data_IF_280181532942
#
_entry.id   IF_280181532942
#
_cell.length_a   1.000
_cell.length_b   1.000
_cell.length_c   1.000
_cell.angle_alpha   90.00
_cell.angle_beta   90.00
_cell.angle_gamma   90.00
#
_symmetry.space_group_name_H-M   'P 1'
#
loop_
_entity.id
_entity.type
_entity.pdbx_description
1 polymer ?
#
# COMPACT_ATOMS: atom_id res chain seq x y z
N UNK A 1 8.59 12.20 19.20
CA UNK A 1 9.52 11.14 18.73
C UNK A 1 9.95 10.19 20.29
N UNK A 2 10.04 11.01 21.03
CA UNK A 2 10.42 10.36 22.16
C UNK A 2 9.62 8.65 22.60
N UNK A 3 8.02 9.32 22.82
CA UNK A 3 7.10 8.10 22.80
C UNK A 3 7.03 6.76 22.05
N UNK A 4 8.13 7.27 20.61
CA UNK A 4 8.54 6.24 19.80
C UNK A 4 9.50 5.65 20.42
N UNK A 5 11.07 6.18 20.72
CA UNK A 5 12.32 5.53 21.45
C UNK A 5 11.56 4.94 22.80
N UNK A 6 10.70 4.93 23.15
CA UNK A 6 10.16 4.71 24.27
C UNK A 6 9.32 3.22 24.31
N UNK A 7 9.13 2.83 22.99
CA UNK A 7 8.67 1.81 22.31
C UNK A 7 9.80 0.43 21.83
N UNK A 8 11.08 1.04 21.60
CA UNK A 8 11.33 0.08 20.89
C UNK A 8 12.16 -1.21 21.53
N UNK A 9 11.61 -1.15 22.89
CA UNK A 9 12.29 -2.42 23.21
C UNK A 9 10.95 -3.20 22.92
N UNK A 10 10.03 -3.27 22.85
CA UNK A 10 8.87 -3.93 22.58
C UNK A 10 8.73 -4.82 21.13
N UNK A 11 9.86 -3.49 19.98
CA UNK A 11 10.69 -4.46 18.73
C UNK A 11 11.37 -6.14 19.36
N UNK A 12 12.36 -5.13 20.20
CA UNK A 12 12.89 -6.42 20.68
C UNK A 12 12.80 -8.03 21.32
N UNK A 13 12.01 -7.27 21.59
CA UNK A 13 10.64 -8.29 22.69
C UNK A 13 10.14 -8.90 21.33
N UNK A 14 9.28 -8.75 20.50
CA UNK A 14 8.93 -9.44 19.24
C UNK A 14 10.11 -10.07 18.34
N UNK A 15 11.03 -9.67 17.88
CA UNK A 15 12.19 -10.33 17.51
C UNK A 15 13.10 -11.60 17.98
N UNK A 16 12.51 -11.73 19.49
CA UNK A 16 13.43 -12.50 19.92
C UNK A 16 12.32 -14.00 19.80
N UNK A 17 11.05 -13.90 19.36
CA UNK A 17 10.01 -15.01 19.14
C UNK A 17 9.73 -14.85 17.64
N UNK A 18 11.00 -14.32 16.89
CA UNK A 18 10.82 -14.58 15.83
C UNK A 18 9.28 -14.00 14.85
N UNK A 19 8.87 -13.03 15.43
CA UNK A 19 8.16 -12.07 15.22
C UNK A 19 8.85 -10.80 14.69
N UNK A 20 8.18 -10.15 13.40
CA UNK A 20 7.97 -9.00 12.96
C UNK A 20 7.38 -8.05 13.54
N UNK A 21 7.66 -6.70 13.62
CA UNK A 21 7.32 -5.63 14.36
C UNK A 21 6.80 -4.61 13.16
N UNK A 22 5.90 -3.73 13.71
CA UNK A 22 5.81 -2.25 13.01
C UNK A 22 4.96 -1.41 14.11
N UNK A 23 5.66 0.13 14.29
CA UNK A 23 4.73 0.86 15.53
C UNK A 23 4.58 2.13 14.43
N UNK A 24 3.72 2.60 14.45
CA UNK A 24 3.11 4.13 14.80
C UNK A 24 2.69 5.22 15.71
N UNK A 25 3.16 5.41 16.15
CA UNK A 25 2.53 6.02 17.74
C UNK A 25 2.14 5.32 18.44
N UNK A 26 0.88 5.14 19.02
CA UNK A 26 0.29 4.03 19.80
C UNK A 26 -0.34 2.39 19.12
N UNK A 27 -0.13 2.71 17.73
CA UNK A 27 -1.08 1.74 16.99
C UNK A 27 0.84 0.46 16.50
N UNK A 28 0.55 -0.48 17.36
CA UNK A 28 1.73 -1.28 17.26
C UNK A 28 0.88 -2.57 16.42
N UNK A 29 1.90 -3.43 15.61
CA UNK A 29 1.54 -4.46 14.78
C UNK A 29 2.39 -5.40 14.52
N UNK A 30 2.09 -6.74 15.27
CA UNK A 30 2.71 -7.91 15.01
C UNK A 30 2.72 -8.66 13.88
N UNK A 31 3.63 -8.98 13.22
CA UNK A 31 3.11 -10.25 12.37
C UNK A 31 3.60 -11.64 11.90
N UNK A 32 3.17 -12.38 11.75
CA UNK A 32 4.24 -14.14 12.00
C UNK A 32 3.64 -14.78 11.00
N UNK A 33 4.63 -15.14 9.83
CA UNK A 33 4.31 -16.09 8.94
C UNK A 33 4.75 -17.57 9.21
N UNK A 34 3.75 -17.81 9.30
CA UNK A 34 4.11 -19.69 9.26
C UNK A 34 3.53 -20.49 8.01
N UNK A 35 3.96 -21.46 8.23
CA UNK A 35 3.25 -22.47 7.21
C UNK A 35 2.11 -23.07 8.09
N UNK A 36 0.62 -23.91 7.12
CA UNK A 36 -0.12 -24.35 7.53
C UNK A 36 -0.05 -25.17 8.65
N UNK A 37 0.81 -25.97 8.04
CA UNK A 37 1.27 -27.48 8.71
C UNK A 37 2.28 -27.74 10.13
N UNK A 38 2.42 -26.42 10.56
CA UNK A 38 3.54 -26.00 11.55
C UNK A 38 2.63 -25.88 12.78
N UNK A 39 1.72 -26.66 14.14
CA UNK A 39 1.55 -26.03 15.49
C UNK A 39 2.75 -25.45 15.93
N UNK A 40 2.19 -24.50 16.64
CA UNK A 40 2.86 -23.61 17.57
C UNK A 40 2.51 -22.37 17.27
N UNK A 41 2.36 -22.01 16.27
CA UNK A 41 2.31 -20.14 15.29
C UNK A 41 1.21 -19.66 16.56
N UNK A 42 0.36 -20.29 17.06
CA UNK A 42 -0.67 -19.40 18.32
C UNK A 42 0.08 -18.89 19.26
N UNK A 43 0.95 -19.96 20.28
CA UNK A 43 1.37 -20.56 21.08
C UNK A 43 2.67 -19.25 21.50
N UNK A 44 3.72 -19.47 20.57
CA UNK A 44 4.69 -17.87 20.14
C UNK A 44 4.00 -16.52 19.96
N UNK A 45 2.94 -16.51 19.60
CA UNK A 45 2.17 -14.97 19.16
C UNK A 45 1.48 -15.18 21.25
N UNK A 46 0.83 -15.87 21.70
CA UNK A 46 0.50 -16.15 22.75
C UNK A 46 1.63 -15.61 24.16
N UNK A 47 3.15 -16.47 24.17
CA UNK A 47 4.06 -15.96 24.74
C UNK A 47 4.70 -14.56 24.54
N UNK A 48 4.70 -14.15 23.50
CA UNK A 48 5.16 -13.15 23.19
C UNK A 48 4.18 -12.12 23.48
N UNK A 49 2.93 -11.81 23.19
CA UNK A 49 1.99 -11.29 24.10
C UNK A 49 1.81 -10.93 25.50
N UNK A 50 2.39 -12.03 26.17
CA UNK A 50 2.20 -11.72 27.63
C UNK A 50 3.54 -11.16 28.00
N UNK A 51 4.54 -11.10 27.50
CA UNK A 51 5.97 -10.48 27.53
C UNK A 51 5.81 -9.20 27.40
N UNK A 52 5.49 -8.62 26.37
CA UNK A 52 4.86 -7.72 25.97
C UNK A 52 4.34 -6.92 26.97
N UNK A 53 2.81 -7.75 27.86
CA UNK A 53 2.10 -6.93 28.25
C UNK A 53 2.87 -7.10 29.64
N UNK A 54 3.78 -7.67 30.56
CA UNK A 54 4.70 -7.66 31.41
C UNK A 54 5.28 -7.05 31.54
N UNK A 55 6.09 -6.25 30.46
CA UNK A 55 7.22 -4.84 29.94
C UNK A 55 5.99 -4.08 30.00
N UNK A 56 5.23 -3.83 29.17
CA UNK A 56 4.18 -2.47 29.18
C UNK A 56 3.98 -1.96 30.70
N UNK A 57 3.28 -3.29 31.54
CA UNK A 57 2.88 -2.82 32.92
C UNK A 57 4.13 -2.37 33.71
N UNK A 58 5.76 -2.76 33.73
CA UNK A 58 6.55 -2.53 34.45
C UNK A 58 6.99 -0.86 34.04
N UNK A 59 6.56 -0.53 32.24
CA UNK A 59 5.85 0.56 32.06
C UNK A 59 5.34 1.57 32.12
N UNK A 60 4.43 1.50 32.68
CA UNK A 60 2.90 2.01 32.90
C UNK A 60 2.28 2.67 31.77
N UNK A 61 2.44 1.11 30.79
CA UNK A 61 0.80 1.03 29.76
C UNK A 61 0.74 0.30 29.76
N UNK A 62 -0.49 0.05 29.44
CA UNK A 62 -1.92 -0.51 29.43
C UNK A 62 -2.02 -0.93 27.51
N UNK A 63 -1.62 -2.53 27.57
CA UNK A 63 -2.45 -2.93 26.54
C UNK A 63 -4.00 -2.35 26.50
N UNK A 64 -4.48 -2.61 25.62
CA UNK A 64 -6.20 -2.04 25.23
C UNK A 64 -6.95 -3.13 24.88
N UNK A 65 -7.48 -4.38 25.26
CA UNK A 65 -7.52 -5.79 24.75
C UNK A 65 -8.80 -5.56 23.90
N UNK A 66 -9.33 -4.30 23.86
CA UNK A 66 -10.60 -4.13 23.41
C UNK A 66 -10.70 -3.51 21.91
N UNK A 67 -9.36 -3.07 21.84
CA UNK A 67 -8.39 -2.80 20.22
C UNK A 67 -7.70 -3.64 20.14
N UNK A 68 -7.48 -4.51 20.32
CA UNK A 68 -6.36 -5.90 19.68
C UNK A 68 -7.11 -6.31 19.37
N UNK A 69 -6.98 -6.98 17.86
CA UNK A 69 -7.51 -7.50 17.27
C UNK A 69 -6.24 -8.38 16.05
N UNK A 70 -6.67 -9.68 16.15
CA UNK A 70 -6.06 -10.16 14.83
C UNK A 70 -6.44 -11.11 13.64
N UNK A 71 -6.09 -10.51 12.73
CA UNK A 71 -6.25 -10.98 11.29
C UNK A 71 -5.37 -12.05 10.79
N UNK A 72 -6.39 -13.32 10.33
CA UNK A 72 -5.54 -14.11 9.47
C UNK A 72 -5.19 -14.24 8.41
N UNK A 73 -4.59 -13.94 7.52
CA UNK A 73 -4.31 -13.78 6.16
C UNK A 73 -3.64 -15.07 5.62
N UNK A 74 -4.65 -15.59 3.95
CA UNK A 74 -4.31 -16.42 3.44
C UNK A 74 -5.05 -16.83 2.68
N UNK A 75 -4.91 -18.04 2.14
CA UNK A 75 -6.04 -18.64 1.35
C UNK A 75 -7.09 -18.86 2.20
N UNK A 76 -8.35 -18.83 1.48
CA UNK A 76 -9.38 -18.63 2.22
C UNK A 76 -9.99 -20.58 2.81
N UNK A 77 -9.63 -21.36 2.36
CA UNK A 77 -9.86 -22.46 2.13
C UNK A 77 -8.73 -22.88 4.02
N UNK A 78 -7.15 -22.82 3.44
CA UNK A 78 -6.34 -22.94 4.65
C UNK A 78 -6.91 -22.39 5.62
N UNK A 79 -6.97 -20.83 5.74
CA UNK A 79 -7.44 -20.28 6.86
C UNK A 79 -8.59 -20.69 7.81
N UNK A 80 -10.05 -21.12 7.00
CA UNK A 80 -11.05 -21.90 7.62
C UNK A 80 -10.69 -23.04 8.30
N UNK A 81 -9.50 -24.19 7.58
CA UNK A 81 -9.01 -25.46 8.22
C UNK A 81 -8.42 -24.83 9.60
N UNK A 82 -7.72 -24.04 9.41
CA UNK A 82 -6.40 -23.42 10.33
C UNK A 82 -7.54 -22.51 11.90
N UNK A 83 -8.62 -22.42 11.32
CA UNK A 83 -9.41 -21.44 12.48
C UNK A 83 -9.96 -22.32 13.46
N UNK A 84 -10.42 -23.72 12.54
CA UNK A 84 -10.42 -25.11 13.16
C UNK A 84 -10.05 -25.95 13.95
N UNK A 85 -8.46 -25.48 14.22
CA UNK A 85 -7.69 -26.28 14.52
C UNK A 85 -6.86 -25.40 15.58
N UNK A 86 -6.57 -23.95 15.51
CA UNK A 86 -6.28 -22.95 16.27
C UNK A 86 -6.62 -22.59 17.45
N UNK A 87 -6.17 -22.49 18.63
CA UNK A 87 -7.17 -21.47 19.56
C UNK A 87 -6.41 -20.27 19.32
N UNK A 88 -7.78 -19.09 19.25
CA UNK A 88 -7.26 -18.22 19.11
C UNK A 88 -6.65 -17.36 20.45
N UNK A 89 -5.80 -16.76 19.69
CA UNK A 89 -4.68 -16.15 20.96
C UNK A 89 -5.60 -15.06 22.05
N UNK A 90 -4.74 -15.58 23.43
CA UNK A 90 -5.25 -15.34 24.74
C UNK A 90 -4.45 -13.82 24.92
N UNK A 91 -5.18 -13.25 25.80
CA UNK A 91 -4.69 -12.10 26.54
C UNK A 91 -5.65 -11.39 28.13
N UNK A 92 -4.46 -11.83 28.55
CA UNK A 92 -4.58 -11.65 30.44
C UNK A 92 -5.76 -12.26 30.45
N UNK A 93 -6.27 -13.40 30.26
CA UNK A 93 -7.16 -14.37 30.48
C UNK A 93 -9.02 -13.99 29.65
N UNK A 94 -8.59 -13.51 28.79
CA UNK A 94 -9.57 -13.02 27.76
C UNK A 94 -8.99 -13.59 26.34
N UNK A 95 -9.98 -13.86 25.23
CA UNK A 95 -9.35 -14.57 24.04
C UNK A 95 -9.60 -13.22 23.12
N UNK A 96 -8.64 -13.19 21.81
CA UNK A 96 -8.58 -11.83 21.22
C UNK A 96 -9.45 -11.84 19.90
N UNK A 97 -9.70 -10.85 19.81
CA UNK A 97 -11.08 -10.84 18.41
C UNK A 97 -10.91 -10.99 17.36
N UNK A 98 -10.16 -12.49 17.03
CA UNK A 98 -10.21 -12.67 15.30
C UNK A 98 -11.30 -11.64 14.49
N UNK A 99 -10.78 -10.96 13.67
CA UNK A 99 -11.78 -10.73 12.03
C UNK A 99 -11.16 -10.89 11.48
N UNK A 100 -12.56 -10.72 10.06
CA UNK A 100 -12.37 -11.07 8.65
C UNK A 100 -11.39 -9.63 7.83
N UNK A 101 -11.73 -8.35 8.44
CA UNK A 101 -11.23 -7.43 8.41
C UNK A 101 -10.96 -6.04 9.23
N UNK A 102 -9.64 -5.53 9.41
CA UNK A 102 -8.90 -4.65 10.42
C UNK A 102 -8.90 -3.40 9.61
N UNK A 103 -8.59 -1.82 10.20
CA UNK A 103 -7.87 -1.22 9.93
C UNK A 103 -7.04 -0.86 10.15
N UNK A 104 -5.78 -0.49 9.60
CA UNK A 104 -4.45 -0.58 9.76
C UNK A 104 -4.41 1.02 8.85
N UNK A 105 -3.72 2.35 10.15
CA UNK A 105 -2.95 3.47 9.50
C UNK A 105 -3.78 3.71 8.48
N UNK A 106 -5.55 4.06 9.06
CA UNK A 106 -6.26 4.53 7.72
C UNK A 106 -6.58 3.45 6.24
N UNK A 107 -6.33 2.10 6.36
CA UNK A 107 -6.78 1.16 4.96
C UNK A 107 -7.05 -0.11 5.39
N UNK A 108 -8.59 -0.26 5.14
CA UNK A 108 -8.93 -1.25 5.22
C UNK A 108 -8.29 -2.41 4.42
N UNK A 109 -8.06 -3.92 5.24
CA UNK A 109 -6.93 -4.79 5.40
C UNK A 109 -8.24 -5.99 5.16
N UNK A 110 -8.74 -7.15 4.56
CA UNK A 110 -9.17 -8.04 4.55
C UNK A 110 -8.24 -9.33 4.83
N UNK A 111 -8.73 -10.61 5.03
CA UNK A 111 -7.98 -11.47 5.39
C UNK A 111 -7.73 -11.94 4.01
N UNK A 112 -8.40 -11.82 2.81
CA UNK A 112 -8.03 -12.13 1.65
C UNK A 112 -6.94 -11.37 0.48
N UNK A 113 -6.87 -10.45 1.31
CA UNK A 113 -6.53 -8.78 1.19
C UNK A 113 -6.48 -8.43 -0.23
N UNK A 114 -7.68 -8.76 -0.77
CA UNK A 114 -8.86 -8.14 -1.81
C UNK A 114 -9.17 -6.38 -2.00
N UNK A 115 -8.76 -5.77 -0.83
CA UNK A 115 -9.00 -4.67 -0.39
C UNK A 115 -10.09 -3.84 -0.64
N UNK A 116 -10.84 -4.84 -1.33
CA UNK A 116 -12.90 -4.32 -1.66
C UNK A 116 -13.20 -3.37 -0.85
N UNK A 117 -12.95 -3.51 0.18
CA UNK A 117 -13.89 -3.09 1.19
C UNK A 117 -13.41 -1.41 1.11
N UNK A 118 -11.62 -1.07 1.50
CA UNK A 118 -10.95 -0.11 1.01
C UNK A 118 -11.36 1.07 -0.03
N UNK A 119 -11.01 0.25 -1.42
CA UNK A 119 -11.79 0.56 -2.64
C UNK A 119 -12.83 1.16 -2.43
N UNK A 120 -14.22 0.60 -2.10
CA UNK A 120 -15.61 0.84 -1.35
C UNK A 120 -15.42 2.50 -1.18
N UNK A 121 -14.88 2.42 0.31
CA UNK A 121 -14.71 3.48 1.41
C UNK A 121 -14.25 4.17 0.18
N UNK A 122 -13.05 4.63 -0.35
CA UNK A 122 -12.59 5.53 -0.90
C UNK A 122 -13.44 6.27 -1.91
N UNK A 123 -14.13 5.67 -2.97
CA UNK A 123 -14.87 5.97 -3.78
C UNK A 123 -16.55 6.00 -3.74
N UNK A 124 -17.31 5.85 -2.54
CA UNK A 124 -17.98 6.15 -1.92
C UNK A 124 -17.47 7.60 -1.65
N UNK A 125 -16.35 7.69 -0.98
CA UNK A 125 -16.14 9.20 -0.28
C UNK A 125 -15.69 10.14 -0.83
N UNK A 126 -14.91 9.53 -2.37
CA UNK A 126 -15.10 10.30 -3.49
C UNK A 126 -15.85 11.20 -3.93
N UNK A 127 -17.10 10.32 -4.17
CA UNK A 127 -18.46 10.86 -4.79
C UNK A 127 -19.20 11.55 -4.05
N UNK A 128 -19.23 11.61 -2.63
CA UNK A 128 -19.85 12.45 -1.71
C UNK A 128 -19.06 13.76 -1.64
N UNK A 129 -17.20 13.99 -1.86
CA UNK A 129 -16.97 15.14 -2.20
C UNK A 129 -17.23 15.73 -3.15
N UNK A 130 -17.30 14.97 -4.31
CA UNK A 130 -17.75 15.69 -5.67
C UNK A 130 -18.94 16.28 -5.60
N UNK A 131 -20.00 15.64 -5.28
CA UNK A 131 -21.50 16.21 -5.11
C UNK A 131 -21.35 17.17 -4.74
N UNK A 132 -20.70 17.90 -3.17
CA UNK A 132 -20.48 18.58 -2.57
C UNK A 132 -19.59 19.47 -3.25
N UNK A 133 -18.96 19.67 -3.47
CA UNK A 133 -18.11 20.57 -4.64
C UNK A 133 -18.44 21.17 -5.73
N UNK A 134 -19.15 19.64 -6.78
CA UNK A 134 -20.29 20.43 -7.56
C UNK A 134 -21.16 21.39 -6.94
N UNK A 135 -21.84 21.26 -6.08
CA UNK A 135 -22.68 22.46 -5.60
C UNK A 135 -22.03 23.86 -5.42
N UNK A 136 -20.98 24.24 -5.30
CA UNK A 136 -20.29 25.13 -4.75
C UNK A 136 -19.49 25.51 -6.04
N UNK A 137 -19.39 24.89 -7.14
CA UNK A 137 -18.48 25.29 -8.41
C UNK A 137 -18.82 26.13 -9.14
N UNK A 138 -20.17 26.45 -9.04
CA UNK A 138 -21.05 28.39 -9.85
C UNK A 138 -19.97 29.40 -9.03
N UNK A 139 -19.82 29.05 -7.13
CA UNK A 139 -19.54 29.99 -6.93
C UNK A 139 -17.96 30.31 -6.69
N UNK A 140 -17.34 29.33 -7.08
CA UNK A 140 -15.75 29.24 -6.97
C UNK A 140 -14.66 29.90 -7.90
N UNK A 141 -13.80 30.82 -8.20
CA UNK A 141 -13.05 30.72 -9.41
C UNK A 141 -12.27 29.39 -9.43
N UNK A 142 -11.56 29.19 -10.50
CA UNK A 142 -10.88 27.78 -11.44
C UNK A 142 -10.05 27.05 -9.84
N UNK A 143 -8.83 28.60 -9.74
CA UNK A 143 -7.67 27.31 -8.62
C UNK A 143 -8.31 27.22 -7.28
N UNK A 144 -9.65 27.95 -6.95
CA UNK A 144 -10.38 27.49 -5.53
C UNK A 144 -10.65 26.07 -5.84
N UNK A 145 -11.73 25.62 -6.83
CA UNK A 145 -11.98 24.51 -7.41
C UNK A 145 -11.23 24.01 -7.48
N UNK A 146 -9.74 23.69 -8.06
CA UNK A 146 -8.92 22.94 -8.41
C UNK A 146 -7.90 22.83 -6.94
N UNK A 147 -7.91 23.27 -6.13
CA UNK A 147 -7.63 23.12 -4.96
C UNK A 147 -8.97 22.13 -4.23
N UNK A 148 -9.97 22.53 -4.03
CA UNK A 148 -10.69 21.53 -3.39
C UNK A 148 -10.73 20.32 -3.87
N UNK A 149 -10.49 19.84 -5.18
CA UNK A 149 -10.78 18.51 -6.26
C UNK A 149 -8.57 18.05 -5.70
N UNK A 150 -7.88 18.66 -5.67
CA UNK A 150 -6.58 17.79 -5.00
C UNK A 150 -6.92 17.19 -3.59
N UNK A 151 -7.07 18.53 -2.75
CA UNK A 151 -7.15 17.84 -1.41
C UNK A 151 -8.53 17.13 -0.85
N UNK A 152 -9.56 17.12 -1.53
CA UNK A 152 -10.56 16.15 -1.24
C UNK A 152 -10.67 14.82 -2.03
N UNK A 153 -10.81 15.25 -3.20
CA UNK A 153 -10.85 13.83 -3.76
C UNK A 153 -8.96 13.14 -4.48
N UNK A 154 -8.47 14.08 -4.79
CA UNK A 154 -7.22 13.68 -5.87
C UNK A 154 -5.83 13.07 -4.29
N UNK A 155 -5.88 13.93 -3.23
CA UNK A 155 -5.49 12.94 -1.71
C UNK A 155 -5.85 11.88 -1.70
N UNK A 156 -7.14 11.64 -1.43
CA UNK A 156 -7.48 10.45 -0.79
C UNK A 156 -7.60 8.95 -2.28
N UNK A 157 -7.82 9.44 -3.56
CA UNK A 157 -7.15 8.47 -4.62
C UNK A 157 -5.53 8.14 -4.41
N UNK A 158 -4.61 8.96 -4.12
CA UNK A 158 -3.65 8.97 -3.79
C UNK A 158 -3.06 8.24 -2.26
N UNK A 159 -3.79 8.02 -1.39
CA UNK A 159 -3.47 7.94 -0.17
C UNK A 159 -3.11 6.47 -0.48
N UNK A 160 -1.98 5.68 0.62
CA UNK A 160 -1.45 4.49 -0.18
C UNK A 160 -1.81 3.60 -1.36
N UNK A 161 -1.76 4.49 -2.57
CA UNK A 161 -2.18 3.99 -3.65
C UNK A 161 -1.30 2.65 -4.14
N UNK A 162 -0.24 2.69 -3.93
CA UNK A 162 0.80 1.59 -3.80
C UNK A 162 -0.02 0.27 -3.33
N UNK A 163 -0.15 0.28 -2.43
CA UNK A 163 -1.36 -0.81 -2.43
C UNK A 163 -1.69 -1.51 -2.92
N UNK A 164 -2.71 -0.99 -3.99
CA UNK A 164 -3.67 -1.34 -5.25
C UNK A 164 -3.05 -2.17 -6.43
N UNK A 165 -1.53 -2.05 -6.26
CA UNK A 165 -0.67 -2.70 -7.17
C UNK A 165 -1.00 -4.32 -7.19
N UNK A 166 -0.88 -4.68 -8.99
CA UNK A 166 -1.66 -5.64 -9.22
C UNK A 166 -3.59 -6.39 -9.00
N UNK A 167 -3.85 -5.58 -8.31
CA UNK A 167 -5.22 -5.59 -8.29
C UNK A 167 -6.38 -5.66 -9.40
N UNK A 168 -7.32 -6.19 -9.70
CA UNK A 168 -8.28 -6.69 -10.48
C UNK A 168 -8.38 -5.09 -11.50
N UNK A 169 -8.51 -5.40 -13.16
CA UNK A 169 -8.86 -3.95 -13.26
C UNK A 169 -10.54 -3.50 -13.43
N UNK A 170 -10.99 -4.21 -12.78
CA UNK A 170 -12.01 -4.02 -12.19
C UNK A 170 -12.19 -3.11 -11.22
N UNK A 171 -11.06 -3.36 -10.21
CA UNK A 171 -11.96 -2.62 -8.80
C UNK A 171 -10.87 -1.24 -8.74
N UNK A 172 -9.71 -1.42 -9.63
CA UNK A 172 -9.29 0.22 -10.62
C UNK A 172 -9.72 0.87 -10.69
N UNK A 173 -10.94 0.52 -12.21
CA UNK A 173 -11.83 0.90 -12.84
C UNK A 173 -12.48 1.99 -12.25
N UNK A 174 -13.38 1.47 -10.56
CA UNK A 174 -13.75 1.90 -9.78
C UNK A 174 -13.76 3.45 -9.01
N UNK A 175 -12.21 3.32 -9.06
CA UNK A 175 -11.46 4.98 -8.99
C UNK A 175 -11.08 5.71 -10.01
N UNK A 176 -10.83 4.68 -11.20
CA UNK A 176 -10.93 5.75 -11.99
C UNK A 176 -12.45 6.45 -12.57
N UNK A 177 -13.23 6.18 -12.38
CA UNK A 177 -14.62 6.57 -12.42
C UNK A 177 -14.57 7.46 -11.56
N UNK A 178 -13.85 7.96 -10.00
CA UNK A 178 -14.36 8.88 -9.35
C UNK A 178 -12.99 10.17 -10.18
N UNK A 179 -11.60 9.74 -10.67
CA UNK A 179 -11.44 10.56 -11.09
C UNK A 179 -11.75 11.35 -12.76
N UNK A 180 -12.40 10.28 -13.40
CA UNK A 180 -12.95 10.92 -14.31
C UNK A 180 -14.36 11.94 -14.21
N UNK A 181 -15.12 11.60 -13.27
CA UNK A 181 -16.25 12.38 -12.40
C UNK A 181 -15.54 13.87 -11.86
N UNK A 182 -14.57 13.91 -11.40
CA UNK A 182 -13.44 14.62 -10.55
C UNK A 182 -13.31 15.69 -11.65
N UNK A 183 -12.55 15.39 -13.33
CA UNK A 183 -11.97 15.62 -14.19
C UNK A 183 -13.23 16.83 -14.90
N UNK A 184 -14.28 16.05 -15.06
CA UNK A 184 -15.73 16.94 -15.76
C UNK A 184 -16.38 17.94 -14.66
N UNK A 185 -15.90 17.83 -13.29
CA UNK A 185 -16.57 18.77 -12.31
C UNK A 185 -15.58 20.12 -12.87
N UNK A 186 -14.12 19.80 -12.82
CA UNK A 186 -13.19 21.00 -12.78
C UNK A 186 -13.37 21.53 -14.49
N UNK A 187 -13.30 20.61 -15.91
CA UNK A 187 -13.56 21.19 -16.99
C UNK A 187 -14.78 21.43 -17.40
N UNK A 188 -15.97 21.44 -16.40
CA UNK A 188 -17.67 21.67 -17.06
C UNK A 188 -17.60 20.50 -18.09
N UNK A 189 -17.15 19.64 -18.52
CA UNK A 189 -17.21 18.34 -19.37
C UNK A 189 -18.77 17.20 -19.49
N UNK A 190 -19.54 17.55 -20.30
CA UNK A 190 -20.66 16.71 -20.11
C UNK A 190 -20.18 15.48 -19.51
N UNK A 191 -21.35 14.66 -19.58
CA UNK A 191 -21.28 13.30 -18.57
C UNK A 191 -20.85 12.29 -19.74
N UNK A 192 -21.50 12.68 -21.12
CA UNK A 192 -21.14 11.49 -22.17
C UNK A 192 -20.17 12.07 -23.11
N UNK A 193 -19.17 12.79 -22.72
CA UNK A 193 -18.31 12.91 -23.51
C UNK A 193 -16.88 12.09 -22.93
N UNK A 194 -16.26 12.06 -24.08
CA UNK A 194 -14.74 11.29 -23.98
C UNK A 194 -13.95 11.77 -23.04
N UNK A 195 -13.47 11.01 -21.85
CA UNK A 195 -13.10 11.60 -20.95
C UNK A 195 -11.20 11.55 -20.82
N UNK A 196 -10.99 11.21 -22.33
CA UNK A 196 -9.34 11.38 -22.10
C UNK A 196 -8.71 12.71 -22.98
N UNK A 197 -9.60 13.82 -23.50
CA UNK A 197 -9.09 15.24 -23.78
C UNK A 197 -8.99 15.55 -22.73
N UNK A 198 -10.24 15.47 -21.79
CA UNK A 198 -9.94 16.76 -20.64
C UNK A 198 -8.97 15.98 -19.66
N UNK A 199 -8.60 14.66 -19.14
CA UNK A 199 -7.56 14.14 -18.44
C UNK A 199 -6.41 14.42 -19.06
N UNK A 200 -5.61 14.65 -20.57
CA UNK A 200 -4.81 14.98 -21.36
C UNK A 200 -4.19 16.85 -20.89
N UNK A 201 -5.77 17.33 -21.25
CA UNK A 201 -5.49 19.02 -20.90
C UNK A 201 -5.29 19.44 -19.42
N UNK A 202 -6.00 18.39 -18.53
CA UNK A 202 -5.55 18.73 -16.50
C UNK A 202 -4.27 18.21 -16.53
N UNK A 203 -3.45 17.29 -17.22
CA UNK A 203 -2.23 17.07 -17.19
C UNK A 203 -2.46 15.58 -15.69
N UNK A 204 -3.50 15.10 -15.94
CA UNK A 204 -4.07 14.21 -14.86
C UNK A 204 -3.71 13.04 -15.43
N UNK A 205 -2.39 11.91 -14.70
CA UNK A 205 -2.45 10.54 -15.11
C UNK A 205 -3.36 9.82 -14.92
N UNK A 206 -3.91 8.92 -15.47
CA UNK A 206 -4.55 7.76 -14.83
C UNK A 206 -4.59 6.81 -13.60
N UNK A 207 -5.43 6.25 -12.96
CA UNK A 207 -4.98 5.70 -11.88
C UNK A 207 -4.19 4.91 -11.85
N UNK A 208 -4.40 3.96 -12.87
CA UNK A 208 -3.14 2.96 -12.99
C UNK A 208 -1.92 3.13 -13.02
N UNK A 209 -1.66 4.30 -13.63
CA UNK A 209 -0.46 5.21 -13.74
C UNK A 209 0.12 5.69 -12.50
N UNK A 210 -0.74 6.19 -11.98
CA UNK A 210 -0.55 6.78 -10.26
C UNK A 210 0.05 5.88 -9.38
N UNK A 211 -0.64 4.88 -9.26
CA UNK A 211 0.23 3.53 -8.77
C UNK A 211 1.23 2.80 -9.39
N UNK A 212 1.40 2.86 -10.16
CA UNK A 212 3.02 2.83 -10.79
C UNK A 212 3.80 3.77 -10.47
N UNK A 213 3.47 4.66 -11.03
CA UNK A 213 4.28 6.06 -10.04
C UNK A 213 4.57 6.41 -8.54
N UNK A 214 3.99 5.64 -8.23
CA UNK A 214 4.13 5.29 -6.50
C UNK A 214 5.02 4.40 -6.33
N UNK A 215 4.87 3.22 -6.61
CA UNK A 215 5.35 1.37 -6.50
C UNK A 215 7.06 2.34 -7.02
N UNK A 216 7.51 2.77 -8.18
CA UNK A 216 8.75 3.25 -9.24
C UNK A 216 9.40 4.52 -8.40
N UNK A 217 8.60 5.12 -7.60
CA UNK A 217 9.20 6.16 -6.72
C UNK A 217 9.49 5.93 -5.13
N UNK A 218 9.39 4.57 -4.58
CA UNK A 218 9.67 3.70 -3.95
C UNK A 218 10.95 2.77 -4.22
N UNK A 219 11.08 2.41 -4.88
CA UNK A 219 11.93 1.63 -5.73
C UNK A 219 13.38 2.39 -5.70
N UNK A 220 13.13 3.45 -6.15
CA UNK A 220 14.44 4.25 -6.69
C UNK A 220 14.70 5.04 -5.46
N UNK A 221 13.89 5.43 -4.07
CA UNK A 221 14.11 5.79 -2.82
C UNK A 221 14.89 4.42 -2.31
N UNK A 222 14.27 3.00 -2.36
CA UNK A 222 15.15 1.98 -1.93
C UNK A 222 16.67 1.78 -1.96
N UNK A 223 16.30 2.18 -3.85
CA UNK A 223 17.69 1.55 -4.31
C UNK A 223 19.03 2.83 -3.83
N UNK A 224 18.80 4.12 -3.88
CA UNK A 224 18.92 5.29 -3.61
C UNK A 224 18.86 5.72 -2.20
N UNK A 225 18.91 4.98 -1.06
CA UNK A 225 19.42 4.72 0.54
C UNK A 225 18.27 5.80 0.90
N UNK A 226 17.60 6.48 0.28
CA UNK A 226 16.29 7.45 0.75
C UNK A 226 15.06 6.98 1.39
N UNK A 227 14.85 5.24 1.33
CA UNK A 227 13.94 4.41 1.91
C UNK A 227 14.14 3.88 3.16
N UNK A 228 12.98 3.32 3.66
CA UNK A 228 13.99 2.28 4.96
C UNK A 228 14.32 1.42 4.32
N UNK A 229 15.36 0.69 5.07
CA UNK A 229 16.06 -0.25 4.79
C UNK A 229 15.20 -1.67 4.52
N UNK A 230 14.08 -1.99 5.08
CA UNK A 230 13.19 -3.14 5.42
C UNK A 230 12.58 -3.25 3.31
N UNK A 231 12.36 -1.84 2.69
CA UNK A 231 11.97 -2.04 1.34
C UNK A 231 13.28 -2.11 0.31
N UNK A 232 14.33 -2.04 0.65
CA UNK A 232 15.54 -2.45 0.14
C UNK A 232 15.53 -3.74 -0.05
N UNK A 233 15.20 -4.42 1.16
CA UNK A 233 15.58 -5.78 1.42
C UNK A 233 14.80 -6.91 0.54
N UNK A 234 13.75 -6.12 -0.42
CA UNK A 234 12.52 -6.91 -1.06
C UNK A 234 13.56 -6.92 -2.67
N UNK A 235 14.13 -6.00 -2.76
CA UNK A 235 14.80 -5.77 -3.78
C UNK A 235 16.30 -6.36 -4.25
N UNK A 236 16.22 -7.34 -4.98
CA UNK A 236 17.55 -8.23 -5.21
C UNK A 236 18.16 -7.37 -6.91
N UNK A 237 19.11 -6.90 -6.59
CA UNK A 237 19.88 -6.82 -7.98
C UNK A 237 20.25 -8.01 -8.97
N UNK A 238 20.26 -7.93 -10.19
CA UNK A 238 19.99 -8.63 -11.38
C UNK A 238 21.77 -8.58 -11.41
N UNK A 239 22.55 -10.18 -11.17
CA UNK A 239 23.83 -9.40 -11.47
C UNK A 239 23.73 -11.13 -12.65
N UNK A 240 24.13 -10.36 -13.43
CA UNK A 240 24.62 -12.01 -14.91
C UNK A 240 25.24 -12.59 -14.91
N UNK A 241 25.19 -14.35 -15.12
CA UNK A 241 26.55 -15.15 -14.84
C UNK A 241 27.42 -14.71 -15.84
N UNK A 242 27.32 -13.58 -17.12
CA UNK A 242 28.71 -13.36 -17.83
C UNK A 242 27.85 -12.11 -18.31
N UNK A 243 29.17 -11.57 -18.80
CA UNK A 243 29.21 -10.01 -18.55
C UNK A 243 28.35 -10.03 -19.80
N UNK A 244 26.80 -9.45 -19.82
CA UNK A 244 26.00 -9.09 -21.37
C UNK A 244 25.83 -7.95 -21.87
N UNK A 245 25.82 -7.08 -22.84
CA UNK A 245 25.21 -5.51 -22.85
C UNK A 245 24.10 -5.19 -22.23
N UNK A 246 23.10 -6.12 -21.52
CA UNK A 246 22.08 -5.90 -20.85
C UNK A 246 22.58 -5.66 -18.93
N UNK A 247 23.78 -5.79 -19.33
CA UNK A 247 24.71 -5.76 -17.45
C UNK A 247 24.13 -3.74 -17.06
N UNK A 248 24.40 -3.19 -17.71
CA UNK A 248 24.49 -1.52 -17.73
C UNK A 248 22.52 -1.59 -17.08
N UNK A 249 22.02 -2.10 -17.19
CA UNK A 249 20.90 -1.96 -16.71
C UNK A 249 19.88 -1.38 -15.81
N UNK A 250 20.85 -2.05 -14.56
CA UNK A 250 20.11 -1.55 -13.34
C UNK A 250 18.91 -2.36 -13.25
N UNK A 251 18.86 -3.16 -13.46
CA UNK A 251 17.69 -4.69 -13.25
C UNK A 251 17.44 -4.78 -12.00
N UNK A 252 16.53 -6.02 -12.01
CA UNK A 252 16.04 -6.26 -10.06
C UNK A 252 15.95 -7.69 -10.49
N UNK A 253 16.20 -8.91 -10.04
CA UNK A 253 15.26 -9.93 -10.22
C UNK A 253 14.22 -9.77 -9.98
N UNK A 254 13.28 -10.47 -10.58
CA UNK A 254 11.77 -10.95 -10.45
C UNK A 254 11.88 -12.09 -10.10
N UNK A 255 11.02 -11.86 -8.39
CA UNK A 255 10.31 -13.32 -7.80
C UNK A 255 9.97 -13.94 -8.19
N UNK A 256 9.60 -15.79 -8.49
CA UNK A 256 8.56 -16.28 -8.85
C UNK A 256 7.29 -16.01 -7.93
N UNK A 257 6.09 -16.22 -8.21
CA UNK A 257 5.20 -16.64 -7.29
C UNK A 257 3.84 -17.36 -7.84
N UNK A 258 3.61 -18.19 -7.25
CA UNK A 258 2.83 -19.48 -7.92
C UNK A 258 1.26 -19.01 -7.52
N UNK A 259 1.16 -17.75 -7.04
CA UNK A 259 -0.38 -17.57 -7.14
C UNK A 259 0.11 -16.03 -7.40
N UNK A 260 -1.68 -15.42 -8.18
CA UNK A 260 -1.95 -14.00 -8.23
C UNK A 260 -1.89 -13.29 -7.06
N UNK A 261 -1.90 -13.94 -5.67
CA UNK A 261 -1.95 -12.60 -4.65
C UNK A 261 0.24 -12.88 -4.34
N UNK A 262 0.33 -13.52 -4.54
CA UNK A 262 2.36 -13.33 -4.23
C UNK A 262 2.90 -12.28 -5.81
N UNK A 263 2.08 -12.36 -6.77
CA UNK A 263 2.29 -11.94 -7.91
C UNK A 263 1.68 -9.78 -7.44
N UNK A 264 0.60 -9.73 -6.34
CA UNK A 264 0.63 -8.44 -6.22
C UNK A 264 1.83 -7.73 -5.12
N UNK A 265 2.97 -8.68 -4.37
CA UNK A 265 3.56 -8.35 -3.76
C UNK A 265 4.17 -7.00 -3.74
N UNK A 266 4.96 -5.85 -3.13
CA UNK A 266 5.89 -5.31 -3.61
C UNK A 266 6.73 -6.04 -4.48
N UNK A 267 7.56 -6.61 -3.91
CA UNK A 267 9.13 -7.59 -4.42
C UNK A 267 8.62 -7.63 -6.21
N UNK A 268 7.40 -8.04 -6.21
CA UNK A 268 7.17 -8.26 -7.75
C UNK A 268 6.80 -7.47 -8.59
N UNK A 269 6.05 -6.73 -8.48
CA UNK A 269 5.19 -5.16 -8.89
C UNK A 269 6.45 -4.34 -9.09
N UNK A 270 7.37 -4.11 -8.16
CA UNK A 270 8.15 -3.29 -8.08
C UNK A 270 9.29 -3.69 -9.54
N UNK A 271 9.69 -5.22 -9.14
CA UNK A 271 10.87 -5.40 -9.82
C UNK A 271 10.24 -5.75 -11.43
N UNK A 272 9.31 -6.35 -11.69
CA UNK A 272 8.84 -6.27 -12.94
C UNK A 272 8.39 -4.84 -13.42
N UNK A 273 7.43 -3.99 -13.08
CA UNK A 273 7.94 -2.09 -13.43
C UNK A 273 9.01 -1.46 -13.53
N UNK A 274 9.97 -1.70 -12.61
CA UNK A 274 11.52 -1.24 -12.97
C UNK A 274 12.16 -1.40 -13.80
N UNK A 275 11.98 -3.08 -14.27
CA UNK A 275 12.88 -3.85 -15.35
C UNK A 275 11.57 -2.89 -16.85
N UNK A 276 10.92 -2.64 -16.66
CA UNK A 276 9.90 -2.41 -17.59
C UNK A 276 10.20 -0.31 -18.25
N UNK A 277 10.84 -0.34 -17.23
CA UNK A 277 11.32 1.44 -17.67
C UNK A 277 13.01 1.75 -18.37
N UNK A 278 12.93 2.51 -19.11
CA UNK A 278 13.86 2.94 -19.95
C UNK A 278 15.22 3.28 -18.96
N UNK A 279 16.29 2.59 -19.65
CA UNK A 279 17.79 2.82 -18.39
C UNK A 279 18.32 4.37 -18.55
N UNK A 280 17.85 5.06 -19.34
CA UNK A 280 17.78 6.80 -19.12
C UNK A 280 16.86 7.10 -17.87
N UNK A 281 16.10 6.64 -17.14
CA UNK A 281 15.06 7.09 -16.59
C UNK A 281 15.74 6.08 -14.96
N UNK A 282 16.47 5.42 -14.88
CA UNK A 282 16.71 4.63 -14.10
C UNK A 282 17.97 5.19 -13.62
N UNK A 283 18.94 5.80 -14.43
CA UNK A 283 20.30 6.48 -14.18
C UNK A 283 19.68 8.34 -13.65
N UNK A 284 18.79 8.37 -13.12
CA UNK A 284 18.21 9.58 -12.61
C UNK A 284 18.88 10.23 -11.55
N UNK A 285 19.73 11.26 -11.72
CA UNK A 285 20.96 11.75 -10.74
C UNK A 285 20.18 12.04 -9.50
N UNK A 286 18.58 12.51 -9.35
CA UNK A 286 17.97 12.94 -8.18
C UNK A 286 16.65 12.24 -8.06
N UNK A 287 16.30 11.93 -7.08
CA UNK A 287 14.73 11.47 -7.01
C UNK A 287 13.46 13.11 -7.33
N UNK A 288 13.91 14.22 -7.93
CA UNK A 288 13.28 15.18 -8.08
C UNK A 288 13.07 15.16 -9.81
N UNK A 289 14.35 14.69 -10.03
CA UNK A 289 14.88 14.51 -11.68
C UNK A 289 13.77 13.31 -12.03
N UNK A 290 13.76 12.06 -11.23
CA UNK A 290 13.59 11.05 -11.77
C UNK A 290 11.80 11.28 -11.65
N UNK A 291 11.12 11.88 -10.55
CA UNK A 291 9.67 11.97 -10.22
C UNK A 291 9.29 12.69 -11.59
N UNK A 292 9.93 13.48 -12.03
CA UNK A 292 9.83 14.70 -13.03
C UNK A 292 9.50 13.77 -14.47
N UNK A 293 10.80 13.10 -14.94
CA UNK A 293 10.75 12.62 -16.21
C UNK A 293 9.97 11.38 -16.03
N UNK A 294 10.10 10.67 -15.01
CA UNK A 294 9.04 9.52 -14.94
C UNK A 294 7.26 9.75 -14.88
N UNK A 295 6.82 10.54 -14.68
CA UNK A 295 5.51 10.91 -15.03
C UNK A 295 5.67 11.48 -16.64
N UNK A 296 6.40 12.70 -16.53
CA UNK A 296 6.29 13.02 -18.19
C UNK A 296 6.63 11.11 -19.33
N UNK A 297 7.13 10.15 -18.74
CA UNK A 297 7.02 9.39 -19.45
C UNK A 297 5.88 8.18 -19.33
N UNK A 298 5.17 8.14 -18.47
CA UNK A 298 3.94 7.56 -17.95
C UNK A 298 3.04 8.29 -18.69
N UNK A 299 2.97 9.42 -19.06
CA UNK A 299 1.66 10.51 -19.66
C UNK A 299 1.81 10.17 -20.94
N UNK A 300 3.14 10.07 -21.56
CA UNK A 300 3.32 10.04 -23.22
C UNK A 300 2.84 8.44 -23.40
N UNK A 301 3.19 7.27 -22.87
CA UNK A 301 2.30 6.22 -22.72
C UNK A 301 0.90 5.94 -22.43
N UNK A 302 0.52 7.09 -21.69
CA UNK A 302 -1.35 6.61 -20.98
C UNK A 302 -1.81 7.51 -22.39
N UNK A 303 -1.39 8.70 -22.98
CA UNK A 303 -2.12 9.45 -24.01
C UNK A 303 -1.67 9.17 -25.21
N UNK A 304 -0.41 8.38 -25.54
CA UNK A 304 0.49 8.48 -27.01
C UNK A 304 0.61 9.53 -27.53
N UNK A 305 1.24 10.21 -26.88
CA UNK A 305 2.05 11.70 -27.28
C UNK A 305 3.02 11.09 -28.22
N UNK A 306 3.65 9.48 -28.78
CA UNK A 306 4.45 9.61 -29.49
C UNK A 306 4.38 8.70 -30.63
#
# INVERSE_FOLDING_TARGET
MLFAIYLLPLGAIAERFGLGFHCYADDVQLYLAFSANIPGAASVLDECLEEIQAWMAVNWLRLNPKKTEVLLVGRKRLCENLLDSLSPPSMSGGVLRLVKQTRSLGVFLDTSLTLERQISSVVSLGFFHLRNIRRLRPLLPYDSLSTLMHAFVASRLDYCNALYAGLPLKSIHRLQLVQNAAARVVKNVCRFDHITPTLRELHWLPIRWRIVFKILVLVYKALNGLGPAYLQDFLTPYVPARPLRSESGNSLVVPRFRSKLGERSFAFQAATSWNAIPVGLKASPSLSVFKSHFKTYLFDLAFNVV
#
